data_IF_253402648660
#
_entry.id   IF_253402648660
#
_cell.length_a   1.000
_cell.length_b   1.000
_cell.length_c   1.000
_cell.angle_alpha   90.00
_cell.angle_beta   90.00
_cell.angle_gamma   90.00
#
_symmetry.space_group_name_H-M   'P 1'
#
loop_
_entity.id
_entity.type
_entity.pdbx_description
1 polymer ?
#
# COMPACT_ATOMS: atom_id res chain seq x y z
N UNK A 1 -21.41 -12.26 -1.37
CA UNK A 1 -22.55 -12.56 -0.67
C UNK A 1 -21.81 -12.89 0.36
N UNK A 2 -22.98 -12.03 1.49
CA UNK A 2 -22.69 -12.27 2.98
C UNK A 2 -22.91 -13.33 3.34
N UNK A 3 -22.26 -14.48 4.07
CA UNK A 3 -22.97 -15.36 4.94
C UNK A 3 -22.48 -15.70 6.13
N UNK A 4 -23.88 -16.18 6.85
CA UNK A 4 -23.98 -16.12 8.54
C UNK A 4 -22.55 -17.67 8.38
N UNK A 5 -21.41 -17.24 9.49
CA UNK A 5 -20.42 -17.78 9.52
C UNK A 5 -20.92 -19.61 10.67
N UNK A 6 -22.12 -19.97 10.63
CA UNK A 6 -22.30 -21.18 11.49
C UNK A 6 -23.31 -21.36 10.75
N UNK A 7 -24.38 -21.21 9.64
CA UNK A 7 -25.09 -22.02 8.94
C UNK A 7 -24.73 -21.65 7.59
N UNK A 8 -23.97 -20.92 6.96
CA UNK A 8 -23.36 -21.05 5.90
C UNK A 8 -24.44 -20.18 4.83
N UNK A 9 -25.83 -20.07 5.39
CA UNK A 9 -26.75 -19.54 4.18
C UNK A 9 -26.69 -17.65 4.38
N UNK A 10 -26.49 -17.43 2.99
CA UNK A 10 -26.66 -16.20 2.28
C UNK A 10 -27.83 -15.58 3.40
N UNK A 11 -27.00 -14.00 3.85
CA UNK A 11 -27.88 -12.33 4.52
C UNK A 11 -27.68 -11.85 3.88
N UNK A 12 -26.93 -11.22 3.17
CA UNK A 12 -26.51 -10.41 1.86
C UNK A 12 -26.16 -10.69 0.60
N UNK A 13 -26.73 -9.86 -0.34
CA UNK A 13 -25.95 -10.04 -2.01
C UNK A 13 -25.31 -8.72 -1.84
N UNK A 14 -24.20 -8.45 -2.41
CA UNK A 14 -23.39 -7.14 -2.28
C UNK A 14 -23.12 -6.97 -3.53
N UNK A 15 -23.52 -6.16 -4.13
CA UNK A 15 -23.04 -5.96 -5.82
C UNK A 15 -23.11 -4.28 -6.29
N UNK A 16 -22.83 -3.99 -7.31
CA UNK A 16 -22.49 -3.02 -7.86
C UNK A 16 -20.66 -2.52 -8.28
N UNK A 17 -20.46 -1.77 -7.91
CA UNK A 17 -19.41 -0.81 -9.00
C UNK A 17 -18.61 -0.45 -7.57
N UNK A 18 -17.02 -0.76 -7.21
CA UNK A 18 -16.51 -0.10 -6.02
C UNK A 18 -15.69 1.07 -6.41
N UNK A 19 -16.21 1.65 -7.22
CA UNK A 19 -15.61 3.06 -8.04
C UNK A 19 -16.82 4.37 -8.13
N UNK A 20 -17.85 3.53 -8.01
CA UNK A 20 -19.25 4.14 -7.52
C UNK A 20 -19.86 3.59 -6.17
N UNK A 21 -20.98 2.71 -6.32
CA UNK A 21 -21.66 2.54 -5.54
C UNK A 21 -22.11 1.21 -5.54
N UNK A 22 -22.34 1.09 -4.16
CA UNK A 22 -22.06 -0.98 -3.50
C UNK A 22 -22.93 -0.73 -2.88
N UNK A 23 -24.42 -1.98 -3.66
CA UNK A 23 -25.37 -1.80 -2.40
C UNK A 23 -25.14 -2.91 -1.74
N UNK A 24 -26.29 -3.30 -0.81
CA UNK A 24 -26.47 -4.51 0.41
C UNK A 24 -27.87 -4.90 0.21
N UNK A 25 -28.28 -5.83 -0.38
CA UNK A 25 -29.59 -6.65 -0.25
C UNK A 25 -29.83 -7.71 0.56
N UNK A 26 -30.65 -6.94 1.26
CA UNK A 26 -31.25 -8.56 2.76
C UNK A 26 -31.89 -9.30 1.83
N UNK A 27 -31.49 -10.79 1.93
CA UNK A 27 -31.90 -11.79 1.34
C UNK A 27 -33.19 -12.19 2.08
N UNK A 28 -33.45 -11.70 3.39
CA UNK A 28 -34.82 -12.35 4.33
C UNK A 28 -36.09 -11.69 3.53
N UNK A 29 -35.57 -9.72 4.11
CA UNK A 29 -36.49 -8.51 3.57
C UNK A 29 -36.31 -8.38 2.44
N UNK A 30 -35.82 -9.10 1.55
CA UNK A 30 -35.53 -7.91 -0.04
C UNK A 30 -35.09 -6.67 0.09
N UNK A 31 -34.80 -5.99 1.26
CA UNK A 31 -34.63 -4.53 1.45
C UNK A 31 -33.37 -4.39 0.50
N UNK A 32 -33.20 -3.52 -0.05
CA UNK A 32 -31.88 -3.31 -1.15
C UNK A 32 -31.43 -1.31 -0.34
N UNK A 33 -30.43 -1.75 0.22
CA UNK A 33 -29.42 0.03 0.83
C UNK A 33 -28.00 0.08 0.58
N UNK A 34 -27.84 1.43 0.36
CA UNK A 34 -26.46 1.83 -0.10
C UNK A 34 -25.33 1.11 0.74
N UNK A 35 -24.55 0.18 0.65
CA UNK A 35 -23.13 0.29 1.47
C UNK A 35 -21.73 1.01 1.60
N UNK A 36 -21.89 1.31 0.16
CA UNK A 36 -20.99 2.66 0.16
C UNK A 36 -21.25 3.09 -0.84
N UNK A 37 -20.62 4.73 -0.96
CA UNK A 37 -21.11 5.44 -1.88
C UNK A 37 -19.18 6.29 -2.38
N UNK A 38 -18.25 5.87 -2.94
CA UNK A 38 -17.59 6.12 -3.66
C UNK A 38 -17.04 8.03 -3.43
N UNK A 39 -18.27 8.56 -4.38
CA UNK A 39 -18.60 9.97 -4.24
C UNK A 39 -18.62 11.17 -3.06
N UNK A 40 -19.16 9.92 -2.13
CA UNK A 40 -19.59 10.73 -0.75
C UNK A 40 -18.00 10.35 0.08
N UNK A 41 -17.59 9.17 0.16
CA UNK A 41 -16.39 8.84 1.06
C UNK A 41 -15.16 9.28 0.65
N UNK A 42 -15.43 10.21 -0.88
CA UNK A 42 -13.99 10.56 -1.19
C UNK A 42 -14.00 11.82 -1.26
N UNK A 43 -15.23 12.60 -0.84
CA UNK A 43 -15.69 14.06 -0.39
C UNK A 43 -15.23 14.28 1.18
N UNK A 44 -15.07 13.50 1.93
CA UNK A 44 -15.04 13.41 3.34
C UNK A 44 -12.95 12.72 3.50
N UNK A 45 -12.13 12.53 2.20
CA UNK A 45 -11.43 12.34 2.83
C UNK A 45 -10.16 12.94 2.90
N UNK A 46 -9.47 13.21 3.40
CA UNK A 46 -8.32 14.82 3.94
C UNK A 46 -6.95 13.81 3.27
N UNK A 47 -6.78 14.85 2.68
CA UNK A 47 -5.08 14.43 1.90
C UNK A 47 -4.03 14.11 3.33
N UNK A 48 -3.47 13.50 3.62
CA UNK A 48 -2.31 13.43 4.46
C UNK A 48 -1.02 14.60 4.17
N UNK A 49 -0.90 15.38 5.49
CA UNK A 49 0.19 15.90 4.83
C UNK A 49 1.24 15.63 5.76
N UNK A 50 2.81 16.06 5.37
CA UNK A 50 3.90 16.18 5.58
C UNK A 50 3.86 16.85 6.76
N UNK A 51 4.35 16.45 7.94
CA UNK A 51 4.28 17.70 9.01
C UNK A 51 6.04 17.96 9.36
N UNK A 52 6.49 16.54 9.03
CA UNK A 52 8.27 16.42 9.00
C UNK A 52 8.89 16.13 8.47
N UNK A 53 9.66 17.18 7.35
CA UNK A 53 10.06 17.19 6.14
C UNK A 53 11.32 16.37 6.17
N UNK A 54 11.87 16.59 7.52
CA UNK A 54 13.43 16.06 8.31
C UNK A 54 13.52 14.79 8.54
N UNK A 55 12.26 13.83 9.01
CA UNK A 55 11.97 12.68 10.11
C UNK A 55 12.02 11.81 8.56
N UNK A 56 11.80 12.12 7.13
CA UNK A 56 11.58 11.55 6.24
C UNK A 56 12.89 10.68 5.68
N UNK A 57 13.00 9.45 5.78
CA UNK A 57 14.23 8.80 5.54
C UNK A 57 14.49 8.95 4.14
N UNK A 58 15.56 8.80 3.56
CA UNK A 58 16.15 8.63 1.89
C UNK A 58 15.85 7.39 1.43
N UNK A 59 15.78 6.45 1.83
CA UNK A 59 15.15 5.39 1.57
C UNK A 59 13.31 4.81 1.18
N UNK A 60 13.20 6.02 1.72
CA UNK A 60 11.19 6.40 1.63
C UNK A 60 11.23 6.55 0.42
N UNK A 61 10.10 5.81 -0.13
CA UNK A 61 9.54 5.88 -1.72
C UNK A 61 9.55 7.38 -2.27
N UNK A 62 8.47 8.42 -1.68
CA UNK A 62 8.50 9.29 -1.42
C UNK A 62 9.61 10.05 -2.28
N UNK A 63 11.10 9.77 -1.50
CA UNK A 63 12.39 10.76 -1.52
C UNK A 63 13.02 10.03 -2.88
N UNK A 64 13.02 8.57 -2.90
CA UNK A 64 13.91 7.49 -3.74
C UNK A 64 13.07 8.37 -5.21
N UNK A 65 12.27 8.30 -5.62
CA UNK A 65 10.96 8.44 -6.69
C UNK A 65 11.21 9.72 -6.77
N UNK A 66 11.45 10.68 -5.81
CA UNK A 66 11.25 12.06 -5.89
C UNK A 66 11.44 12.96 -7.65
N UNK A 67 12.25 12.68 -8.13
CA UNK A 67 13.15 13.47 -9.36
C UNK A 67 12.08 12.38 -10.80
N UNK A 68 11.78 11.06 -10.60
CA UNK A 68 10.84 10.50 -11.45
C UNK A 68 9.60 10.76 -11.15
N UNK A 69 9.00 11.27 -10.25
CA UNK A 69 8.04 11.69 -9.96
C UNK A 69 7.51 13.18 -10.56
N UNK A 70 8.59 13.96 -9.81
CA UNK A 70 8.77 15.36 -10.79
C UNK A 70 8.48 15.71 -12.51
N UNK A 71 9.27 14.89 -13.09
CA UNK A 71 9.70 14.51 -14.25
C UNK A 71 8.56 13.96 -14.67
N UNK A 72 7.65 13.52 -14.41
CA UNK A 72 6.07 12.79 -14.99
C UNK A 72 5.04 13.80 -14.56
N UNK A 73 5.20 14.60 -14.08
CA UNK A 73 4.13 16.02 -13.47
C UNK A 73 4.61 17.00 -14.50
N UNK A 74 5.94 17.21 -14.73
CA UNK A 74 6.15 18.00 -15.95
C UNK A 74 6.26 17.30 -17.62
N UNK A 75 5.46 16.18 -17.81
CA UNK A 75 5.23 15.36 -19.08
C UNK A 75 6.86 15.32 -19.96
N UNK A 76 8.05 15.15 -19.01
CA UNK A 76 9.14 15.31 -19.39
C UNK A 76 9.92 13.81 -19.06
N UNK A 77 9.30 12.91 -20.59
CA UNK A 77 9.63 11.84 -20.43
C UNK A 77 10.94 11.19 -20.52
N UNK A 78 11.60 12.12 -20.71
CA UNK A 78 13.27 11.79 -21.34
C UNK A 78 13.67 11.85 -19.77
N UNK A 79 13.66 12.87 -19.02
CA UNK A 79 14.33 12.75 -17.68
C UNK A 79 13.54 12.06 -16.83
N UNK A 80 12.46 11.35 -16.64
CA UNK A 80 11.49 10.07 -16.41
C UNK A 80 12.32 8.92 -16.02
N UNK A 81 12.48 9.10 -17.66
CA UNK A 81 13.84 7.89 -18.04
C UNK A 81 14.82 7.46 -17.17
N UNK A 82 15.61 9.03 -17.39
CA UNK A 82 16.82 8.47 -16.93
C UNK A 82 16.88 8.63 -15.15
N UNK A 83 16.38 9.19 -14.75
CA UNK A 83 16.38 9.26 -13.15
C UNK A 83 15.50 7.78 -13.06
N UNK A 84 14.65 7.22 -13.49
CA UNK A 84 14.21 6.11 -13.16
C UNK A 84 15.60 4.70 -13.44
N UNK A 85 16.35 4.90 -14.41
CA UNK A 85 17.19 4.00 -14.97
C UNK A 85 18.70 4.11 -13.86
N UNK A 86 18.71 5.50 -13.32
CA UNK A 86 19.75 5.94 -12.05
C UNK A 86 19.36 5.00 -11.27
N UNK A 87 18.24 5.61 -10.44
CA UNK A 87 17.54 4.49 -9.36
C UNK A 87 17.98 3.05 -9.81
N UNK A 88 17.18 2.07 -10.57
CA UNK A 88 17.48 0.62 -11.05
C UNK A 88 19.08 0.39 -10.69
N UNK A 89 20.00 1.22 -11.62
CA UNK A 89 21.19 0.97 -11.51
C UNK A 89 21.85 1.11 -10.52
N UNK A 90 21.83 1.93 -9.47
CA UNK A 90 22.17 1.80 -8.17
C UNK A 90 22.19 0.69 -7.44
N UNK A 91 20.71 0.61 -7.40
CA UNK A 91 20.21 -0.90 -6.34
C UNK A 91 20.76 -1.80 -7.10
N UNK A 92 21.22 -2.16 -8.20
CA UNK A 92 21.30 -3.40 -8.86
C UNK A 92 22.92 -2.95 -8.61
N UNK A 93 23.78 -2.45 -8.51
CA UNK A 93 25.22 -2.13 -7.92
C UNK A 93 25.10 -2.66 -6.48
N UNK A 94 24.31 -2.46 -5.92
CA UNK A 94 24.19 -2.78 -4.50
C UNK A 94 23.72 -3.99 -3.93
N UNK A 95 23.18 -4.66 -4.88
CA UNK A 95 22.65 -5.94 -5.05
C UNK A 95 24.02 -7.11 -4.92
N UNK A 96 24.81 -6.56 -6.35
CA UNK A 96 25.72 -6.97 -6.58
C UNK A 96 26.95 -6.96 -5.55
N UNK A 97 27.14 -6.19 -4.63
CA UNK A 97 28.10 -5.94 -4.15
C UNK A 97 27.78 -6.72 -2.71
N UNK A 98 26.02 -7.03 -2.57
CA UNK A 98 26.03 -7.30 -1.30
C UNK A 98 26.18 -9.32 -1.52
N UNK A 99 26.02 -9.57 -2.76
CA UNK A 99 26.40 -11.05 -3.31
C UNK A 99 27.88 -10.97 -3.39
N UNK A 100 28.50 -10.62 -3.75
CA UNK A 100 30.03 -10.62 -3.49
C UNK A 100 30.50 -10.66 -1.89
N UNK A 101 29.93 -10.05 -1.47
CA UNK A 101 30.39 -10.37 0.17
C UNK A 101 29.45 -11.42 1.09
N UNK A 102 28.74 -11.73 0.37
CA UNK A 102 28.24 -12.82 0.58
C UNK A 102 26.77 -12.85 1.44
N UNK A 103 26.18 -11.39 1.82
CA UNK A 103 25.35 -10.89 2.57
C UNK A 103 24.11 -11.48 2.09
N UNK A 104 23.10 -11.58 2.55
CA UNK A 104 21.73 -11.34 2.65
C UNK A 104 20.83 -10.35 2.96
N UNK A 105 20.37 -10.28 1.59
CA UNK A 105 19.27 -8.89 1.86
C UNK A 105 18.32 -9.39 2.85
N UNK A 106 17.76 -8.40 4.31
CA UNK A 106 16.97 -8.81 4.99
C UNK A 106 15.71 -7.64 5.04
N UNK A 107 14.51 -7.89 5.05
CA UNK A 107 14.07 -6.55 5.42
C UNK A 107 14.30 -5.98 6.79
N UNK A 108 14.06 -4.77 6.58
CA UNK A 108 13.77 -3.69 7.50
C UNK A 108 12.99 -3.84 8.99
N UNK A 109 11.85 -3.78 8.68
CA UNK A 109 10.81 -3.89 9.78
C UNK A 109 10.10 -5.10 9.86
N UNK A 110 10.45 -6.24 8.91
CA UNK A 110 10.12 -7.47 9.18
C UNK A 110 10.99 -9.02 9.25
N UNK A 111 10.00 -9.81 9.72
CA UNK A 111 10.72 -11.10 9.80
C UNK A 111 10.29 -11.60 8.87
N UNK A 112 11.00 -12.34 7.99
CA UNK A 112 10.77 -13.84 6.84
C UNK A 112 10.88 -15.02 7.82
N UNK A 113 10.28 -15.53 7.34
CA UNK A 113 10.22 -16.90 7.90
C UNK A 113 9.67 -17.75 6.75
N UNK A 114 10.42 -19.39 6.65
CA UNK A 114 9.98 -20.51 5.87
C UNK A 114 9.25 -20.89 6.74
N UNK A 115 8.12 -21.42 6.48
CA UNK A 115 7.30 -22.61 7.41
C UNK A 115 8.31 -24.07 6.87
N UNK A 116 8.15 -25.16 7.76
CA UNK A 116 8.04 -26.37 7.37
C UNK A 116 8.09 -27.07 5.98
N UNK A 117 6.82 -26.23 5.44
CA UNK A 117 6.05 -26.37 4.32
C UNK A 117 5.99 -25.92 3.01
N UNK A 118 7.23 -24.72 3.54
CA UNK A 118 7.70 -24.18 2.50
C UNK A 118 6.92 -22.63 2.28
N UNK A 119 6.30 -21.97 2.95
CA UNK A 119 5.43 -21.21 3.17
C UNK A 119 5.83 -20.16 3.93
N UNK A 120 5.80 -18.64 3.27
CA UNK A 120 6.95 -17.79 3.99
C UNK A 120 5.30 -16.95 4.83
N UNK A 121 6.02 -16.90 6.16
CA UNK A 121 5.78 -16.41 7.50
C UNK A 121 5.96 -14.79 7.67
N UNK A 122 5.25 -13.77 7.54
CA UNK A 122 5.95 -12.71 7.36
C UNK A 122 5.31 -11.70 8.61
N UNK A 123 6.20 -11.56 9.77
CA UNK A 123 5.60 -11.19 11.15
C UNK A 123 6.77 -9.60 11.11
N UNK A 124 6.15 -8.51 11.90
CA UNK A 124 6.48 -7.32 11.55
C UNK A 124 7.62 -7.13 13.86
N UNK A 125 8.59 -6.95 13.14
CA UNK A 125 9.53 -7.11 14.20
C UNK A 125 9.56 -6.07 15.28
N UNK A 126 8.73 -5.31 15.08
CA UNK A 126 8.47 -3.88 15.99
C UNK A 126 6.56 -4.27 16.17
N UNK A 127 6.10 -4.39 17.67
CA UNK A 127 4.66 -4.47 17.97
C UNK A 127 4.38 -3.37 17.41
N UNK A 128 4.58 -1.93 17.89
CA UNK A 128 4.04 -0.54 17.12
C UNK A 128 4.90 -0.24 16.22
N UNK A 129 4.55 0.58 15.57
CA UNK A 129 4.95 1.80 15.12
C UNK A 129 5.21 3.13 15.51
N UNK A 130 6.36 3.79 15.53
CA UNK A 130 6.61 4.92 15.73
C UNK A 130 5.80 6.34 15.09
N UNK A 131 5.79 7.34 15.62
CA UNK A 131 4.81 8.69 14.63
C UNK A 131 5.23 8.90 13.63
N UNK A 132 4.56 8.81 12.46
CA UNK A 132 5.21 9.59 10.95
C UNK A 132 5.32 10.62 10.64
N UNK A 133 5.95 10.79 9.92
CA UNK A 133 6.45 12.10 9.48
C UNK A 133 5.44 12.39 8.67
N UNK A 134 4.13 11.72 8.28
CA UNK A 134 3.85 11.68 7.48
C UNK A 134 1.91 11.38 8.36
N UNK A 135 1.30 12.52 8.91
CA UNK A 135 -0.12 12.95 9.49
C UNK A 135 -1.31 13.21 9.02
N UNK A 136 -2.60 12.70 9.34
CA UNK A 136 -3.86 12.90 8.79
C UNK A 136 -4.37 14.11 9.50
N UNK A 137 -4.94 15.00 8.75
CA UNK A 137 -5.51 16.44 9.75
C UNK A 137 -6.57 15.69 10.20
N UNK A 138 -6.63 16.18 11.69
CA UNK A 138 -7.96 16.21 12.13
C UNK A 138 -9.11 16.82 12.78
#
# INVERSE_FOLDING_TARGET
KIFHSKTLMPVYEIYGQWDRTVMLKDVHSGKVTVLYNAKETISELQTPALKDPKGVLPTESASVWADVSQAILSRDWERAREAKRNIEEKERKLRAERNARGEKWLPKYFKLEQTKDGEWECCPKQRTVPPAPIVFPS
#
